data_IF_786481925909
#
_entry.id   IF_786481925909
#
_cell.length_a   1.000
_cell.length_b   1.000
_cell.length_c   1.000
_cell.angle_alpha   90.00
_cell.angle_beta   90.00
_cell.angle_gamma   90.00
#
_symmetry.space_group_name_H-M   'P 1'
#
loop_
_entity.id
_entity.type
_entity.pdbx_description
1 polymer ?
#
# COMPACT_ATOMS: atom_id res chain seq x y z
N UNK A 1 16.73 2.36 -7.04
CA UNK A 1 15.40 1.67 -6.23
C UNK A 1 14.85 1.30 -7.53
N UNK A 2 14.59 0.15 -6.61
CA UNK A 2 13.60 -0.70 -7.97
C UNK A 2 12.11 -0.70 -7.74
N UNK A 3 11.18 -1.09 -8.30
CA UNK A 3 9.82 -0.47 -7.73
C UNK A 3 8.88 -1.76 -8.98
N UNK A 4 7.84 -2.02 -8.17
CA UNK A 4 7.09 -3.29 -9.17
C UNK A 4 5.72 -2.55 -8.44
N UNK A 5 4.75 -3.15 -9.89
CA UNK A 5 3.89 -2.76 -9.58
C UNK A 5 3.08 -4.28 -8.90
N UNK A 6 1.82 -3.23 -7.75
CA UNK A 6 1.14 -5.20 -7.26
C UNK A 6 -0.49 -4.03 -6.65
N UNK A 7 -1.28 -5.21 -7.00
CA UNK A 7 -2.93 -4.69 -6.41
C UNK A 7 -2.38 -4.00 -4.88
N UNK A 8 -3.75 -3.23 -5.05
CA UNK A 8 -3.53 -2.31 -3.37
C UNK A 8 -4.26 -4.46 -2.39
N UNK A 9 -5.03 -5.02 -2.86
CA UNK A 9 -5.14 -5.99 -1.96
C UNK A 9 -4.10 -6.95 -1.49
N UNK A 10 -2.65 -7.00 -1.88
CA UNK A 10 -1.50 -7.52 -1.63
C UNK A 10 -0.64 -6.61 -1.13
N UNK A 11 -0.99 -5.34 -0.90
CA UNK A 11 -0.28 -4.87 -0.18
C UNK A 11 -0.21 -5.10 1.40
N UNK A 12 1.02 -5.48 1.97
CA UNK A 12 1.63 -5.65 3.23
C UNK A 12 2.29 -4.24 4.41
N UNK A 13 2.24 -5.02 5.45
CA UNK A 13 2.55 -3.72 6.44
C UNK A 13 4.29 -3.70 5.97
N UNK A 14 4.55 -2.96 6.51
CA UNK A 14 6.50 -2.16 5.65
C UNK A 14 6.40 -2.21 4.63
N UNK A 15 5.65 -2.74 3.62
CA UNK A 15 6.27 -2.27 2.32
C UNK A 15 6.42 -0.44 1.68
N UNK A 16 7.10 -0.68 1.15
CA UNK A 16 7.01 1.68 0.78
C UNK A 16 6.27 1.55 -0.76
N UNK A 17 5.28 1.95 -0.66
CA UNK A 17 4.39 2.67 -1.74
C UNK A 17 4.97 4.12 -2.26
N UNK A 18 5.13 4.44 -3.69
CA UNK A 18 5.57 6.01 -4.20
C UNK A 18 4.04 5.99 -4.25
N UNK A 19 4.06 7.12 -3.40
CA UNK A 19 2.56 8.43 -3.67
C UNK A 19 3.39 9.76 -3.64
N UNK A 20 2.87 10.50 -4.62
CA UNK A 20 3.55 11.81 -4.79
C UNK A 20 5.28 11.77 -5.73
N UNK A 21 5.55 10.78 -6.20
CA UNK A 21 7.22 10.59 -6.35
C UNK A 21 8.37 10.27 -5.01
N UNK A 22 7.44 9.56 -3.91
CA UNK A 22 7.98 9.83 -2.98
C UNK A 22 7.54 8.20 -2.36
N UNK A 23 8.53 7.55 -1.59
CA UNK A 23 8.38 6.37 -1.13
C UNK A 23 7.48 6.55 0.36
N UNK A 24 6.40 6.17 0.51
CA UNK A 24 5.77 6.07 1.87
C UNK A 24 5.72 4.98 2.48
N UNK A 25 5.90 4.81 3.88
CA UNK A 25 5.82 3.26 4.29
C UNK A 25 4.27 2.96 4.79
N UNK A 26 3.76 1.41 4.90
CA UNK A 26 2.58 0.86 4.73
C UNK A 26 2.70 0.38 6.43
N UNK A 27 2.16 1.22 7.21
CA UNK A 27 2.06 1.10 8.65
C UNK A 27 0.94 -0.11 9.13
N UNK A 28 -0.26 0.08 8.10
CA UNK A 28 -1.56 -0.88 8.74
C UNK A 28 -2.45 -0.77 7.06
N UNK A 29 -2.93 -1.84 7.34
CA UNK A 29 -3.74 -2.47 5.99
C UNK A 29 -4.61 -3.18 6.71
N UNK A 30 -6.27 -2.37 6.37
CA UNK A 30 -7.51 -3.28 6.90
C UNK A 30 -8.06 -3.70 5.23
N UNK A 31 -8.84 -4.75 4.95
CA UNK A 31 -9.81 -5.26 4.30
C UNK A 31 -11.37 -4.71 5.18
N UNK A 32 -11.96 -3.93 4.09
CA UNK A 32 -13.41 -3.35 4.35
C UNK A 32 -14.99 -4.62 3.72
N UNK A 33 -15.59 -4.21 4.17
CA UNK A 33 -16.91 -4.47 3.35
C UNK A 33 -16.80 -6.22 3.34
N UNK A 34 -18.30 -7.01 2.99
CA UNK A 34 -18.46 -8.05 2.44
C UNK A 34 -17.05 -8.71 1.46
N UNK A 35 -16.72 -9.44 1.46
CA UNK A 35 -15.26 -9.92 0.44
C UNK A 35 -14.30 -9.46 0.36
N UNK A 36 -14.04 -8.19 0.96
CA UNK A 36 -12.75 -7.31 1.33
C UNK A 36 -12.85 -5.98 0.30
N UNK A 37 -13.91 -5.74 -0.05
CA UNK A 37 -14.52 -4.52 -1.24
C UNK A 37 -13.58 -3.28 -1.64
N UNK A 38 -13.13 -3.10 -0.12
CA UNK A 38 -12.08 -1.88 -0.02
C UNK A 38 -11.13 -1.84 0.76
N UNK A 39 -10.04 -1.85 0.23
CA UNK A 39 -8.29 -1.53 0.94
C UNK A 39 -8.08 -0.23 1.80
N UNK A 40 -8.45 -0.25 2.92
CA UNK A 40 -8.07 0.74 4.00
C UNK A 40 -6.26 0.66 4.40
N UNK A 41 -5.83 1.85 4.02
CA UNK A 41 -4.77 1.60 4.32
C UNK A 41 -3.86 2.62 5.00
N UNK A 42 -3.50 2.90 6.04
CA UNK A 42 -2.74 3.93 6.84
C UNK A 42 -1.21 3.88 6.59
N UNK A 43 -0.88 4.83 6.21
CA UNK A 43 0.85 5.39 5.84
C UNK A 43 1.16 5.86 6.98
N UNK A 44 2.57 5.47 7.11
CA UNK A 44 3.48 5.78 8.30
C UNK A 44 3.34 7.99 7.84
N UNK A 45 3.33 8.23 9.11
CA UNK A 45 3.22 10.13 9.22
C UNK A 45 2.02 10.54 8.95
N UNK A 46 1.11 9.65 8.34
CA UNK A 46 -0.18 10.30 7.87
C UNK A 46 -1.36 9.97 9.66
N UNK A 47 -2.32 10.72 9.09
CA UNK A 47 -3.39 10.59 10.65
C UNK A 47 -4.53 10.11 9.72
N UNK A 48 -4.74 10.13 8.72
CA UNK A 48 -5.48 9.32 7.55
C UNK A 48 -5.02 8.23 6.75
N UNK A 49 -6.47 7.41 7.13
CA UNK A 49 -6.42 6.38 6.10
C UNK A 49 -6.88 6.46 4.68
N UNK A 50 -5.77 6.19 3.86
CA UNK A 50 -6.60 5.90 2.30
C UNK A 50 -7.21 4.81 1.74
N UNK A 51 -8.28 4.77 0.61
CA UNK A 51 -8.89 3.90 0.61
C UNK A 51 -8.63 3.43 -0.93
N UNK A 52 -8.32 2.37 -1.50
CA UNK A 52 -8.10 1.61 -2.47
C UNK A 52 -9.72 0.77 -2.78
N UNK A 53 -9.45 0.83 -4.06
CA UNK A 53 -9.84 -0.81 -4.78
C UNK A 53 -9.06 -1.67 -4.42
N UNK A 54 -9.51 -3.05 -4.22
CA UNK A 54 -8.48 -4.30 -4.24
C UNK A 54 -7.84 -4.72 -5.52
N UNK A 55 -8.17 -4.08 -6.57
CA UNK A 55 -7.22 -4.61 -7.76
C UNK A 55 -6.76 -3.30 -8.32
N UNK A 56 -6.93 -1.98 -7.64
CA UNK A 56 -6.06 -0.87 -7.64
C UNK A 56 -4.92 -1.07 -8.26
N UNK A 57 -4.23 -0.66 -9.09
CA UNK A 57 -2.49 -1.09 -9.42
C UNK A 57 -1.55 -0.14 -8.23
N UNK A 58 -0.48 -0.28 -7.26
CA UNK A 58 0.15 0.70 -6.67
C UNK A 58 1.44 0.42 -7.02
N UNK A 59 2.13 1.11 -7.33
CA UNK A 59 3.63 1.18 -6.91
C UNK A 59 4.47 1.13 -5.99
N UNK A 60 5.12 0.12 -5.82
CA UNK A 60 6.06 -0.54 -4.23
C UNK A 60 7.41 -0.35 -4.67
N UNK A 61 8.21 0.22 -4.03
CA UNK A 61 9.44 -0.01 -4.20
C UNK A 61 9.93 -1.31 -3.55
N UNK A 62 10.96 -2.19 -4.16
CA UNK A 62 11.00 -3.74 -3.83
C UNK A 62 12.82 -3.58 -3.28
N UNK A 63 12.12 -3.47 -2.01
CA UNK A 63 13.61 -3.61 -1.04
C UNK A 63 14.39 -5.31 -1.47
N UNK A 64 15.11 -4.91 -2.04
CA UNK A 64 16.34 -5.99 -1.94
C UNK A 64 16.93 -6.14 -0.52
N UNK A 65 16.75 -6.70 0.28
CA UNK A 65 17.32 -7.35 1.58
C UNK A 65 18.71 -8.04 1.04
N UNK A 66 19.85 -7.60 0.78
CA UNK A 66 21.30 -8.32 0.71
C UNK A 66 21.51 -8.90 1.93
#
# INVERSE_FOLDING_TARGET
>A
MRTQQLPAGSLRIGQRVVREGRPVMVASVRLEGAGGGVVSVLFAGETGRARFAPGEVLVVEVSTAA
#
